data_IF_696788913727
#
_entry.id   IF_696788913727
#
_cell.length_a   1.000
_cell.length_b   1.000
_cell.length_c   1.000
_cell.angle_alpha   90.00
_cell.angle_beta   90.00
_cell.angle_gamma   90.00
#
_symmetry.space_group_name_H-M   'P 1'
#
loop_
_entity.id
_entity.type
_entity.pdbx_description
1 polymer ?
#
# COMPACT_ATOMS: atom_id res chain seq x y z
N UNK A 1 28.25 3.63 -4.22
CA UNK A 1 26.56 4.26 -3.94
C UNK A 1 25.45 3.15 -4.11
N UNK A 2 24.68 3.90 -3.15
CA UNK A 2 23.47 3.13 -3.49
C UNK A 2 22.66 3.21 -3.99
N UNK A 3 22.39 1.89 -4.94
CA UNK A 3 21.60 2.18 -6.20
C UNK A 3 19.82 2.54 -5.29
N UNK A 4 19.21 3.63 -4.71
CA UNK A 4 17.80 3.69 -4.94
C UNK A 4 16.64 3.64 -4.97
N UNK A 5 16.90 3.07 -6.08
CA UNK A 5 15.79 2.46 -6.99
C UNK A 5 15.89 0.74 -6.56
N UNK A 6 16.88 0.40 -6.66
CA UNK A 6 17.16 -1.38 -6.19
C UNK A 6 16.51 -0.98 -4.70
N UNK A 7 16.70 -0.20 -3.83
CA UNK A 7 15.67 -0.36 -2.68
C UNK A 7 14.50 -0.18 -2.55
N UNK A 8 14.08 0.59 -3.73
CA UNK A 8 12.65 0.52 -3.85
C UNK A 8 11.92 -0.67 -4.11
N UNK A 9 12.56 -1.32 -5.28
CA UNK A 9 12.10 -2.63 -6.24
C UNK A 9 12.18 -3.64 -4.75
N UNK A 10 13.08 -3.49 -3.79
CA UNK A 10 13.19 -4.53 -3.16
C UNK A 10 12.22 -4.50 -1.32
N UNK A 11 11.95 -3.44 -1.34
CA UNK A 11 10.79 -2.68 -0.56
C UNK A 11 9.92 -3.52 -0.69
N UNK A 12 9.21 -2.71 -1.84
CA UNK A 12 7.62 -3.40 -2.26
C UNK A 12 7.72 -4.99 -2.56
N UNK A 13 8.81 -5.81 -2.93
CA UNK A 13 8.79 -7.02 -3.11
C UNK A 13 8.61 -7.67 -1.71
N UNK A 14 9.17 -6.94 -0.43
CA UNK A 14 8.51 -7.39 1.42
C UNK A 14 7.42 -6.92 1.18
N UNK A 15 7.27 -5.94 0.76
CA UNK A 15 5.33 -5.35 1.51
C UNK A 15 4.42 -6.35 0.59
N UNK A 16 4.77 -6.87 -0.88
CA UNK A 16 4.01 -7.59 -1.14
C UNK A 16 3.60 -9.10 -0.24
N UNK A 17 4.88 -9.97 -0.06
CA UNK A 17 5.51 -10.45 0.62
C UNK A 17 4.80 -10.81 2.19
N UNK A 18 4.52 -9.43 2.57
CA UNK A 18 4.01 -9.42 3.85
C UNK A 18 1.95 -9.27 4.15
N UNK A 19 1.86 -8.82 2.66
CA UNK A 19 0.41 -7.93 2.22
C UNK A 19 0.03 -9.46 2.35
N UNK A 20 0.32 -10.86 1.84
CA UNK A 20 0.25 -12.33 1.11
C UNK A 20 0.07 -12.52 2.99
N UNK A 21 1.04 -12.74 3.27
CA UNK A 21 1.08 -12.98 5.08
C UNK A 21 0.33 -12.57 6.23
N UNK A 22 -0.44 -11.37 5.84
CA UNK A 22 -1.77 -11.03 6.46
C UNK A 22 -2.83 -11.46 5.63
N UNK A 23 -3.24 -12.05 4.53
CA UNK A 23 -4.00 -12.48 3.97
C UNK A 23 -4.86 -11.80 3.12
N UNK A 24 -4.00 -11.32 2.50
CA UNK A 24 -4.53 -10.17 1.62
C UNK A 24 -4.40 -11.19 0.00
N UNK A 25 -5.48 -11.15 -0.94
CA UNK A 25 -5.16 -11.93 -1.59
C UNK A 25 -4.97 -11.42 -2.94
N UNK A 26 -4.94 -11.63 -4.41
CA UNK A 26 -4.76 -10.86 -5.45
C UNK A 26 -4.02 -9.73 -5.54
N UNK A 27 -2.45 -10.04 -4.79
CA UNK A 27 -1.54 -9.08 -4.58
C UNK A 27 -0.77 -8.37 -6.07
N UNK A 28 -1.06 -7.45 -6.78
CA UNK A 28 -0.04 -6.97 -7.83
C UNK A 28 0.76 -5.31 -7.61
N UNK A 29 1.97 -5.63 -8.10
CA UNK A 29 2.72 -4.51 -8.30
C UNK A 29 1.87 -3.41 -9.69
N UNK A 30 2.08 -2.69 -9.34
CA UNK A 30 1.80 -1.22 -10.43
C UNK A 30 3.30 -1.19 -11.26
N UNK A 31 2.78 -1.50 -12.53
CA UNK A 31 4.40 -1.27 -13.75
C UNK A 31 4.66 -0.11 -13.63
N UNK A 32 5.83 0.41 -13.56
CA UNK A 32 6.88 1.35 -13.53
C UNK A 32 6.43 2.63 -12.56
N UNK A 33 5.66 2.23 -11.17
CA UNK A 33 5.57 3.63 -10.05
C UNK A 33 4.59 4.95 -10.66
N UNK A 34 4.41 4.96 -11.87
CA UNK A 34 3.40 6.21 -12.86
C UNK A 34 2.13 6.08 -12.36
N UNK A 35 1.81 5.25 -11.54
CA UNK A 35 0.66 5.47 -11.04
C UNK A 35 0.72 6.01 -9.17
N UNK A 36 -0.84 5.85 -8.99
CA UNK A 36 -0.94 6.87 -7.45
C UNK A 36 -0.61 5.55 -6.41
N UNK A 37 -0.45 4.63 -6.71
CA UNK A 37 -0.30 3.40 -5.99
C UNK A 37 0.97 2.62 -6.28
N UNK A 38 1.40 1.97 -5.22
CA UNK A 38 2.71 0.45 -5.79
C UNK A 38 1.88 -0.88 -5.89
N UNK A 39 1.15 -0.82 -5.18
CA UNK A 39 0.25 -2.34 -4.61
C UNK A 39 -0.61 -2.18 -4.77
N UNK A 40 -1.66 -2.98 -5.57
CA UNK A 40 -3.30 -3.62 -5.49
C UNK A 40 -3.29 -5.19 -4.93
N UNK A 41 -4.20 -4.98 -4.10
CA UNK A 41 -4.40 -6.05 -3.15
C UNK A 41 -5.84 -5.88 -2.49
N UNK A 42 -6.41 -7.22 -2.27
CA UNK A 42 -7.65 -7.21 -1.83
C UNK A 42 -7.70 -7.74 -0.35
N UNK A 43 -8.23 -6.78 0.76
CA UNK A 43 -8.17 -7.39 1.97
C UNK A 43 -8.85 -8.81 2.58
N UNK A 44 -8.58 -9.65 3.25
CA UNK A 44 -9.24 -10.86 3.87
C UNK A 44 -10.92 -10.70 3.48
N UNK A 45 -11.24 -9.19 4.05
CA UNK A 45 -13.01 -8.70 3.95
C UNK A 45 -13.62 -8.69 2.53
N UNK A 46 -12.42 -8.74 1.68
CA UNK A 46 -13.30 -8.34 0.62
C UNK A 46 -13.20 -6.88 0.13
N UNK A 47 -11.94 -6.13 0.18
CA UNK A 47 -11.98 -4.73 0.27
C UNK A 47 -10.97 -4.61 -0.88
N UNK A 48 -10.88 -3.99 -2.36
CA UNK A 48 -10.26 -3.22 -2.94
C UNK A 48 -9.28 -2.51 -2.48
N UNK A 49 -8.35 -2.89 -2.30
CA UNK A 49 -6.66 -1.92 -1.06
C UNK A 49 -5.90 -1.46 -2.09
N UNK A 50 -5.63 -0.24 -2.10
CA UNK A 50 -4.54 0.40 -2.44
C UNK A 50 -2.95 0.93 -1.95
N UNK A 51 -2.15 0.77 -2.09
CA UNK A 51 -1.12 0.94 -1.27
C UNK A 51 0.44 1.39 -1.83
N UNK A 52 0.82 2.53 -1.36
CA UNK A 52 1.76 3.34 -1.63
C UNK A 52 2.86 2.78 -0.68
N UNK A 53 3.97 2.06 -1.30
CA UNK A 53 4.95 1.62 0.11
C UNK A 53 6.00 2.62 -0.15
N UNK A 54 6.49 3.52 0.98
CA UNK A 54 7.60 4.05 1.56
C UNK A 54 8.55 3.46 2.29
N UNK A 55 9.78 3.56 2.38
CA UNK A 55 11.08 2.70 2.97
C UNK A 55 11.81 4.36 3.21
N UNK A 56 12.39 3.72 4.53
CA UNK A 56 13.61 4.28 5.13
C UNK A 56 12.86 5.86 5.58
N UNK A 57 13.69 6.38 5.34
CA UNK A 57 13.29 8.08 5.49
C UNK A 57 12.41 8.38 5.07
N UNK A 58 11.69 8.06 3.29
CA UNK A 58 10.69 8.41 2.51
C UNK A 58 9.34 8.83 3.28
N UNK A 59 8.87 9.71 2.79
CA UNK A 59 7.25 10.02 3.38
C UNK A 59 6.90 9.70 2.43
N UNK A 60 5.41 10.00 2.61
CA UNK A 60 4.32 10.32 1.69
C UNK A 60 4.34 11.60 1.27
N UNK A 61 4.11 12.36 0.57
CA UNK A 61 3.92 13.85 0.13
C UNK A 61 2.04 13.81 0.42
N UNK A 62 2.05 15.33 0.40
CA UNK A 62 0.56 15.70 0.60
C UNK A 62 -0.54 15.03 -0.94
N UNK A 63 0.75 15.64 -1.75
CA UNK A 63 -0.16 15.50 -3.44
C UNK A 63 -0.79 14.08 -3.80
N UNK A 64 0.38 13.01 -3.04
CA UNK A 64 0.84 11.52 -3.24
C UNK A 64 -1.09 11.26 -2.37
N UNK A 65 -0.73 11.45 -1.55
CA UNK A 65 -1.75 11.24 -0.25
C UNK A 65 -2.88 11.46 -0.85
N UNK A 66 -3.12 12.57 -1.87
CA UNK A 66 -4.53 13.29 -2.51
C UNK A 66 -4.71 11.83 -3.41
N UNK A 67 -3.77 11.67 -4.78
CA UNK A 67 -4.39 11.09 -5.15
C UNK A 67 -4.25 9.57 -5.17
N UNK A 68 -3.87 8.74 -4.27
CA UNK A 68 -3.86 7.72 -3.60
C UNK A 68 -5.54 7.82 -2.89
N UNK A 69 -5.64 8.92 -2.47
CA UNK A 69 -7.21 8.78 -1.84
C UNK A 69 -8.65 8.88 -3.12
N UNK A 70 -8.52 9.73 -3.86
CA UNK A 70 -8.82 9.85 -5.36
C UNK A 70 -9.14 8.53 -5.64
N UNK A 71 -8.11 7.42 -6.28
CA UNK A 71 -7.92 6.33 -6.56
C UNK A 71 -8.95 5.63 -6.16
N UNK A 72 -8.49 5.33 -4.71
CA UNK A 72 -9.67 4.21 -3.60
C UNK A 72 -11.24 4.98 -3.98
N UNK A 73 -11.62 6.17 -3.75
CA UNK A 73 -12.77 6.51 -4.06
C UNK A 73 -13.00 6.61 -5.39
N UNK A 74 -12.45 6.55 -6.44
CA UNK A 74 -13.31 6.61 -7.83
C UNK A 74 -13.27 4.70 -8.09
N UNK A 75 -12.94 4.13 -7.07
CA UNK A 75 -13.02 2.42 -7.33
C UNK A 75 -13.39 1.61 -6.22
N UNK A 76 -14.33 2.75 -5.13
CA UNK A 76 -15.14 2.52 -3.87
C UNK A 76 -14.24 1.22 -3.26
N UNK A 77 -12.80 1.85 -2.47
CA UNK A 77 -11.80 0.89 -2.19
C UNK A 77 -11.50 1.31 -0.88
N UNK A 78 -10.17 0.84 -0.39
CA UNK A 78 -9.44 1.49 0.79
C UNK A 78 -8.13 2.05 0.33
N UNK A 79 -7.41 2.92 0.79
CA UNK A 79 -6.29 3.32 0.64
C UNK A 79 -5.35 3.56 2.17
N UNK A 80 -4.06 3.37 1.84
CA UNK A 80 -3.38 3.08 2.65
C UNK A 80 -1.39 3.27 2.06
N UNK A 81 -1.07 3.40 2.83
CA UNK A 81 0.37 3.85 2.55
C UNK A 81 1.35 2.58 3.61
N UNK A 82 2.07 1.87 3.18
CA UNK A 82 2.64 1.12 3.96
C UNK A 82 4.46 1.32 4.41
N UNK A 83 5.14 1.99 5.47
CA UNK A 83 6.14 2.30 5.58
C UNK A 83 6.96 0.70 6.41
N UNK A 84 7.92 0.46 4.97
CA UNK A 84 9.07 -0.35 5.84
C UNK A 84 10.43 0.46 6.23
N UNK A 85 10.81 0.44 7.68
CA UNK A 85 11.67 0.86 8.40
C UNK A 85 12.81 0.44 7.47
N UNK A 86 13.61 -0.51 7.02
CA UNK A 86 14.55 -1.06 6.32
C UNK A 86 15.06 -2.33 7.13
N UNK A 87 14.92 -2.45 8.36
CA UNK A 87 14.94 -3.14 9.81
C UNK A 87 13.84 -4.88 9.48
N UNK A 88 12.68 -4.40 8.59
CA UNK A 88 12.04 -5.59 9.01
C UNK A 88 10.67 -4.95 9.63
N UNK A 89 10.14 -4.48 9.80
CA UNK A 89 9.33 -3.92 10.22
C UNK A 89 8.44 -3.25 9.16
N UNK A 90 6.81 -3.04 9.36
CA UNK A 90 5.80 -3.04 8.30
C UNK A 90 4.85 -2.33 9.23
N UNK A 91 4.86 -0.76 8.87
CA UNK A 91 3.44 -0.43 9.91
C UNK A 91 2.72 0.34 8.33
N UNK A 92 1.09 -0.24 8.39
CA UNK A 92 0.50 0.17 7.72
C UNK A 92 -0.45 1.32 8.26
N UNK A 93 -0.62 2.27 7.60
CA UNK A 93 -1.69 3.51 8.07
C UNK A 93 -2.27 4.02 6.86
N UNK A 94 -3.30 3.87 7.57
CA UNK A 94 -5.16 4.11 6.68
C UNK A 94 -5.32 5.21 6.58
N UNK A 95 -5.51 5.62 4.71
CA UNK A 95 -5.40 6.64 4.58
C UNK A 95 -7.10 7.31 4.09
N UNK A 96 -7.90 6.07 4.33
CA UNK A 96 -9.42 6.28 4.43
C UNK A 96 -10.35 4.91 3.58
N UNK A 97 -11.29 4.75 3.57
CA UNK A 97 -12.10 3.90 3.56
C UNK A 97 -13.32 3.98 2.53
N UNK A 98 -13.77 4.10 0.93
CA UNK A 98 -14.93 3.88 0.65
C UNK A 98 -15.25 3.01 -0.01
N UNK A 99 -14.81 1.69 0.54
CA UNK A 99 -15.70 0.36 0.37
C UNK A 99 -17.03 0.28 0.39
N UNK A 100 -17.89 0.96 1.64
CA UNK A 100 -19.15 1.17 1.58
C UNK A 100 -18.89 -0.11 2.85
N UNK A 101 -18.31 -1.10 2.56
CA UNK A 101 -17.98 -2.02 3.97
C UNK A 101 -17.25 -1.12 4.95
N UNK A 102 -17.77 -1.28 6.53
CA UNK A 102 -16.91 -1.07 7.35
C UNK A 102 -15.87 -2.36 8.04
N UNK A 103 -14.72 -1.39 8.16
CA UNK A 103 -13.84 -2.48 8.64
C UNK A 103 -14.77 -3.44 9.71
N UNK A 104 -14.55 -5.10 9.56
CA UNK A 104 -14.84 -5.83 10.86
C UNK A 104 -13.73 -5.80 11.29
N UNK A 105 -13.39 -4.44 12.71
CA UNK A 105 -12.68 -4.95 13.20
C UNK A 105 -12.85 -5.87 14.32
N UNK A 106 -11.95 -6.94 13.59
CA UNK A 106 -12.19 -8.48 14.77
C UNK A 106 -11.94 -8.56 16.32
N UNK A 107 -12.90 -8.36 16.97
CA UNK A 107 -12.38 -8.46 18.25
C UNK A 107 -11.53 -9.89 18.75
#
# INVERSE_FOLDING_TARGET
MVNLYRRGRVAEKKVVNWLKSKGFRNVRRSKGSKGPYDIYAVSPSGIKTYVQVKSYSARLTKEGRKKLRNVAKKRKGFAAYVHYDGKGKFRMVPLGNWSGKRRKVGK
#
